data_IF_524062057459
#
_entry.id   IF_524062057459
#
_cell.length_a   1.000
_cell.length_b   1.000
_cell.length_c   1.000
_cell.angle_alpha   90.00
_cell.angle_beta   90.00
_cell.angle_gamma   90.00
#
_symmetry.space_group_name_H-M   'P 1'
#
loop_
_entity.id
_entity.type
_entity.pdbx_description
1 polymer ?
#
# COMPACT_ATOMS: atom_id res chain seq x y z
N UNK A 1 -7.87 3.23 4.54
CA UNK A 1 -7.25 2.86 3.38
C UNK A 1 -7.71 4.55 2.37
N UNK A 2 -6.55 5.33 1.84
CA UNK A 2 -6.68 6.63 1.47
C UNK A 2 -6.72 6.60 -0.33
N UNK A 3 -6.48 5.06 -1.07
CA UNK A 3 -6.00 5.08 -2.52
C UNK A 3 -5.81 3.58 -2.72
N UNK A 4 -6.08 3.18 -3.94
CA UNK A 4 -5.85 1.86 -4.52
C UNK A 4 -6.22 1.70 -5.97
N UNK A 5 -6.54 0.72 -6.23
CA UNK A 5 -6.46 0.20 -7.94
C UNK A 5 -6.36 -1.76 -8.01
N UNK A 6 -6.76 -2.08 -9.04
CA UNK A 6 -6.53 -3.60 -9.79
C UNK A 6 -5.56 -2.96 -10.49
N UNK A 7 -4.67 -4.35 -10.78
CA UNK A 7 -4.15 -4.92 -11.90
C UNK A 7 -4.24 -6.34 -12.52
N UNK A 8 -3.78 -6.07 -13.86
CA UNK A 8 -3.86 -7.64 -14.38
C UNK A 8 -2.94 -8.75 -13.63
N UNK A 9 -2.96 -9.88 -14.05
CA UNK A 9 -2.03 -11.02 -13.83
C UNK A 9 -0.73 -10.82 -13.37
N UNK A 10 0.62 -11.08 -12.92
CA UNK A 10 1.52 -10.72 -12.89
C UNK A 10 2.31 -12.07 -12.61
N UNK A 11 3.30 -12.48 -13.68
CA UNK A 11 3.71 -13.82 -13.55
C UNK A 11 4.87 -13.83 -12.43
N UNK A 12 5.72 -15.17 -12.27
CA UNK A 12 6.83 -15.34 -11.13
C UNK A 12 7.71 -14.47 -11.64
N UNK A 13 8.23 -13.38 -10.61
CA UNK A 13 9.21 -12.89 -11.45
C UNK A 13 9.27 -12.15 -11.62
N UNK A 14 7.71 -11.47 -12.50
CA UNK A 14 7.17 -10.24 -13.46
C UNK A 14 7.34 -8.89 -11.96
N UNK A 15 7.68 -7.69 -12.52
CA UNK A 15 7.42 -6.36 -11.17
C UNK A 15 6.42 -5.68 -12.00
N UNK A 16 5.38 -5.19 -11.50
CA UNK A 16 4.72 -4.26 -11.98
C UNK A 16 4.71 -3.00 -11.36
N UNK A 17 5.13 -1.77 -11.80
CA UNK A 17 4.69 -0.44 -11.02
C UNK A 17 3.76 0.07 -11.73
N UNK A 18 3.18 0.75 -10.45
CA UNK A 18 1.78 2.43 -11.13
C UNK A 18 2.07 3.18 -10.13
N UNK A 19 1.59 4.26 -10.02
CA UNK A 19 1.54 5.42 -9.51
C UNK A 19 0.03 5.53 -9.02
N UNK A 20 -0.20 5.84 -7.60
CA UNK A 20 -1.38 6.05 -7.06
C UNK A 20 -1.53 7.34 -6.70
N UNK A 21 -1.98 8.84 -6.41
CA UNK A 21 -2.26 10.18 -6.23
C UNK A 21 -3.34 9.23 -5.12
N UNK A 22 -2.60 10.28 -4.19
CA UNK A 22 -3.12 9.79 -2.37
C UNK A 22 -3.42 11.42 -2.42
N UNK A 23 -4.49 11.60 -1.02
CA UNK A 23 -4.58 13.21 -0.34
C UNK A 23 -4.49 12.47 1.29
N UNK A 24 -2.94 13.46 1.96
CA UNK A 24 -3.19 12.73 3.14
C UNK A 24 -4.01 13.60 3.68
N UNK A 25 -4.75 12.91 4.71
CA UNK A 25 -6.24 13.42 5.43
C UNK A 25 -6.03 14.55 6.40
N UNK A 26 -7.05 15.68 6.42
CA UNK A 26 -6.29 17.12 7.00
C UNK A 26 -6.82 17.03 8.38
N UNK A 27 -7.33 15.48 8.80
CA UNK A 27 -7.91 15.66 10.44
C UNK A 27 -6.63 15.01 11.01
N UNK A 28 -5.54 15.14 10.64
CA UNK A 28 -4.31 13.78 11.21
C UNK A 28 -3.56 15.45 11.82
N UNK A 29 -3.31 14.44 13.27
CA UNK A 29 -3.06 15.86 14.10
C UNK A 29 -0.94 16.17 13.75
N UNK A 30 -1.13 17.27 13.47
CA UNK A 30 0.31 18.52 13.26
C UNK A 30 1.26 17.71 13.82
N UNK A 31 2.72 17.72 13.56
CA UNK A 31 3.86 16.83 14.90
C UNK A 31 4.02 15.59 14.53
N UNK A 32 2.83 14.90 14.32
CA UNK A 32 2.77 13.16 15.05
C UNK A 32 3.26 12.56 13.66
N UNK A 33 3.85 11.26 13.61
CA UNK A 33 4.27 10.59 13.31
C UNK A 33 3.19 9.54 12.95
N UNK A 34 2.89 8.79 11.72
CA UNK A 34 2.10 8.03 10.55
C UNK A 34 3.03 6.75 9.97
N UNK A 35 2.75 5.83 10.06
CA UNK A 35 3.17 4.80 8.32
C UNK A 35 1.88 5.17 7.36
N UNK A 36 2.62 5.40 6.32
CA UNK A 36 2.09 5.17 5.06
C UNK A 36 2.37 3.73 4.56
N UNK A 37 1.69 2.82 3.89
CA UNK A 37 1.65 1.56 3.32
C UNK A 37 1.18 1.63 2.22
N UNK A 38 1.70 0.18 1.52
CA UNK A 38 0.64 -0.45 0.51
C UNK A 38 0.48 -1.92 1.18
N UNK A 39 -0.40 -2.50 0.58
CA UNK A 39 -0.84 -3.83 0.65
C UNK A 39 -1.28 -4.42 -0.32
N UNK A 40 -1.25 -5.24 -1.46
CA UNK A 40 -1.66 -6.52 -2.57
C UNK A 40 -2.17 -7.28 -1.68
N UNK A 41 -3.49 -7.48 -2.28
CA UNK A 41 -4.68 -8.34 -2.17
C UNK A 41 -4.82 -8.71 -0.75
N UNK A 42 -4.90 -7.32 0.01
CA UNK A 42 -6.13 -6.89 1.16
C UNK A 42 -6.66 -8.09 1.39
N UNK A 43 -7.78 -8.48 0.75
CA UNK A 43 -8.75 -9.83 0.81
C UNK A 43 -8.62 -10.97 0.80
N UNK A 44 -7.33 -11.11 0.58
CA UNK A 44 -5.98 -12.58 0.29
C UNK A 44 -7.14 -13.53 -0.43
N UNK A 45 -7.91 -13.04 -1.87
CA UNK A 45 -8.25 -13.15 -2.70
C UNK A 45 -7.27 -14.75 -3.81
N UNK A 46 -5.72 -14.73 -3.31
CA UNK A 46 -5.47 -15.09 -4.04
C UNK A 46 -4.31 -15.96 -2.97
N UNK A 47 -4.41 -17.25 -3.64
CA UNK A 47 -3.54 -18.06 -2.65
C UNK A 47 -1.88 -17.87 -2.86
N UNK A 48 -1.11 -17.49 -2.35
CA UNK A 48 0.13 -17.18 -1.97
C UNK A 48 0.92 -17.73 -1.06
N UNK A 49 1.94 -18.14 -1.35
CA UNK A 49 3.03 -19.06 -0.35
C UNK A 49 3.30 -18.41 0.64
N UNK A 50 3.69 -16.90 0.82
CA UNK A 50 3.44 -15.89 2.28
C UNK A 50 3.06 -14.92 2.08
N UNK A 51 1.36 -14.19 2.21
CA UNK A 51 0.86 -13.37 2.05
C UNK A 51 1.39 -12.37 3.48
N UNK A 52 2.53 -12.49 4.08
CA UNK A 52 3.34 -11.21 4.95
C UNK A 52 3.89 -10.74 4.11
N UNK A 53 4.30 -10.82 3.09
CA UNK A 53 5.45 -10.64 2.52
C UNK A 53 4.52 -9.10 1.33
N UNK A 54 3.02 -8.98 1.23
CA UNK A 54 2.52 -8.47 0.39
C UNK A 54 2.41 -7.17 0.85
N UNK A 55 3.14 -6.49 2.03
CA UNK A 55 3.13 -5.13 2.80
C UNK A 55 4.57 -4.49 2.36
N UNK A 56 4.34 -3.12 2.08
CA UNK A 56 5.63 -2.65 2.03
C UNK A 56 4.90 -0.98 3.09
N UNK A 57 6.44 -0.64 3.99
CA UNK A 57 5.42 1.18 4.30
C UNK A 57 6.58 1.74 5.14
N UNK A 58 6.31 3.26 5.00
CA UNK A 58 7.17 4.58 5.64
C UNK A 58 6.91 4.87 6.35
N UNK A 59 7.64 5.54 7.06
CA UNK A 59 7.24 6.72 8.25
C UNK A 59 7.06 8.39 7.77
N UNK A 60 6.08 8.95 7.90
CA UNK A 60 5.92 9.82 7.53
C UNK A 60 5.59 10.84 8.50
N UNK A 61 6.18 12.36 8.78
CA UNK A 61 5.56 13.09 9.73
C UNK A 61 4.37 13.79 8.77
N UNK A 62 3.86 14.41 9.72
CA UNK A 62 2.34 15.45 9.44
C UNK A 62 2.98 16.29 9.70
N UNK A 63 2.64 17.85 9.10
CA UNK A 63 3.86 18.99 9.60
C UNK A 63 2.39 20.17 9.68
#
# INVERSE_FOLDING_TARGET
RIGGGSFGSIHPADVFTTTIPVIIPNFLNAGQNYWLGIIVDEDNDINEVNGSNNRAYIPIRVQ
#
